data_IF_255101621784
#
_entry.id   IF_255101621784
#
_cell.length_a   1.000
_cell.length_b   1.000
_cell.length_c   1.000
_cell.angle_alpha   90.00
_cell.angle_beta   90.00
_cell.angle_gamma   90.00
#
_symmetry.space_group_name_H-M   'P 1'
#
loop_
_entity.id
_entity.type
_entity.pdbx_description
1 polymer ?
#
# COMPACT_ATOMS: atom_id res chain seq x y z
N UNK A 1 -18.30 -9.28 -1.08
CA UNK A 1 -16.91 -8.87 -0.88
C UNK A 1 -16.06 -9.13 -1.47
N UNK A 2 -15.31 -7.92 -2.31
CA UNK A 2 -14.12 -7.83 -3.14
C UNK A 2 -13.04 -8.11 -2.82
N UNK A 3 -12.14 -8.16 -3.94
CA UNK A 3 -10.93 -8.85 -3.32
C UNK A 3 -9.83 -8.61 -4.53
N UNK A 4 -8.60 -7.76 -3.87
CA UNK A 4 -8.29 -7.42 -5.33
C UNK A 4 -6.40 -7.99 -4.63
N UNK A 5 -5.68 -8.56 -5.79
CA UNK A 5 -4.20 -8.98 -5.76
C UNK A 5 -3.41 -9.09 -6.81
N UNK A 6 -2.41 -7.96 -6.42
CA UNK A 6 -1.06 -7.78 -7.58
C UNK A 6 -0.10 -8.09 -6.79
N UNK A 7 1.04 -8.93 -7.94
CA UNK A 7 2.07 -9.08 -6.91
C UNK A 7 3.23 -8.76 -8.22
N UNK A 8 4.89 -8.50 -7.75
CA UNK A 8 5.80 -8.48 -8.38
C UNK A 8 6.60 -8.77 -8.19
N UNK A 9 7.93 -8.67 -8.60
CA UNK A 9 9.04 -9.08 -8.51
C UNK A 9 10.52 -7.85 -8.05
N UNK A 10 10.58 -7.48 -7.50
CA UNK A 10 11.95 -6.09 -7.44
C UNK A 10 13.17 -6.90 -7.26
N UNK A 11 13.66 -6.16 -8.28
CA UNK A 11 14.97 -6.58 -7.82
C UNK A 11 16.31 -5.91 -7.24
N UNK A 12 15.74 -6.11 -5.89
CA UNK A 12 16.39 -5.67 -4.98
C UNK A 12 16.69 -6.46 -3.47
N UNK A 13 17.46 -6.63 -2.80
CA UNK A 13 17.06 -7.60 -1.42
C UNK A 13 16.22 -6.83 -0.78
N UNK A 14 15.30 -8.03 -0.18
CA UNK A 14 14.13 -7.45 0.60
C UNK A 14 14.17 -6.44 1.81
N UNK A 15 15.74 -6.27 2.33
CA UNK A 15 15.79 -5.53 3.53
C UNK A 15 15.89 -4.22 3.38
N UNK A 16 15.95 -3.85 1.77
CA UNK A 16 16.72 -2.59 1.07
C UNK A 16 14.87 -1.78 0.89
N UNK A 17 13.79 -3.61 0.23
CA UNK A 17 12.77 -2.51 0.13
C UNK A 17 11.98 -2.77 1.00
N UNK A 18 11.74 -3.64 2.30
CA UNK A 18 11.28 -3.07 3.33
C UNK A 18 12.11 -2.08 3.83
N UNK A 19 12.87 -1.77 4.10
CA UNK A 19 13.30 -0.22 4.76
C UNK A 19 12.72 1.01 4.23
N UNK A 20 12.43 0.65 2.34
CA UNK A 20 11.62 1.98 1.65
C UNK A 20 10.02 1.88 2.20
N UNK A 21 9.60 0.96 2.89
CA UNK A 21 8.20 0.81 2.36
C UNK A 21 7.64 0.61 3.80
N UNK A 22 8.17 0.28 5.12
CA UNK A 22 8.13 0.23 6.57
C UNK A 22 7.47 1.32 7.26
N UNK A 23 7.87 2.63 7.03
CA UNK A 23 7.50 3.67 7.45
C UNK A 23 5.75 3.92 6.80
N UNK A 24 4.91 3.76 7.61
CA UNK A 24 3.91 4.16 7.43
C UNK A 24 3.26 5.51 6.29
N UNK A 25 4.30 6.74 6.75
CA UNK A 25 3.99 7.66 6.57
C UNK A 25 5.03 7.85 5.26
N UNK A 26 5.79 6.95 4.69
CA UNK A 26 6.66 7.13 3.29
C UNK A 26 5.90 6.84 2.10
N UNK A 27 4.60 6.47 2.08
CA UNK A 27 3.65 6.46 1.01
C UNK A 27 4.34 7.34 0.07
N UNK A 28 3.83 8.71 -0.29
CA UNK A 28 4.25 9.77 -0.58
C UNK A 28 5.96 10.11 -0.94
N UNK A 29 6.75 8.96 -1.03
CA UNK A 29 8.40 9.48 -1.12
C UNK A 29 8.05 8.49 -2.57
N UNK A 30 7.32 7.63 -2.49
CA UNK A 30 7.83 6.27 -3.59
C UNK A 30 6.71 6.21 -4.17
N UNK A 31 5.32 6.05 -3.93
CA UNK A 31 4.08 6.16 -5.01
C UNK A 31 3.51 7.37 -5.50
N UNK A 32 3.31 7.35 -7.04
CA UNK A 32 3.10 8.58 -7.44
C UNK A 32 1.91 8.88 -7.40
N UNK A 33 0.66 8.12 -7.37
CA UNK A 33 -0.45 9.11 -6.83
C UNK A 33 -0.62 9.93 -5.91
N UNK A 34 0.33 9.68 -4.78
CA UNK A 34 0.47 10.53 -3.64
C UNK A 34 0.79 11.92 -3.62
N UNK A 35 0.38 12.88 -3.16
CA UNK A 35 0.78 14.06 -3.83
C UNK A 35 1.64 14.31 -1.91
N UNK A 36 1.22 14.37 -0.72
CA UNK A 36 1.51 14.44 0.17
C UNK A 36 1.02 13.73 1.34
N UNK A 37 1.95 13.64 2.43
CA UNK A 37 1.20 12.35 3.49
C UNK A 37 1.85 13.22 4.88
N UNK A 38 0.97 13.27 6.00
CA UNK A 38 1.47 13.12 7.21
C UNK A 38 0.75 12.48 8.15
N UNK A 39 1.22 12.09 9.90
CA UNK A 39 0.67 11.14 10.71
C UNK A 39 0.06 11.96 11.75
N UNK A 40 -1.33 11.59 11.86
CA UNK A 40 -2.18 12.47 12.75
C UNK A 40 -2.05 12.12 13.86
N UNK A 41 -1.97 13.61 14.45
CA UNK A 41 -1.40 13.96 16.48
C UNK A 41 0.20 13.18 16.42
N UNK A 42 1.25 13.57 15.52
CA UNK A 42 2.76 13.83 15.60
C UNK A 42 2.96 11.83 16.17
N UNK A 43 1.91 11.40 15.98
CA UNK A 43 2.42 9.93 16.48
C UNK A 43 3.22 9.26 15.76
N UNK A 44 4.37 8.01 16.43
CA UNK A 44 5.06 7.25 15.33
C UNK A 44 4.29 6.70 14.48
N UNK A 45 5.38 6.33 13.40
CA UNK A 45 4.48 6.39 11.99
C UNK A 45 4.60 4.88 11.76
N UNK A 46 5.56 3.89 12.89
CA UNK A 46 5.05 2.26 13.14
C UNK A 46 4.23 2.12 13.89
N UNK A 47 4.00 2.66 14.99
CA UNK A 47 3.03 2.87 15.46
C UNK A 47 1.52 2.41 15.75
N UNK A 48 0.74 0.89 15.92
CA UNK A 48 -0.20 0.27 15.12
C UNK A 48 -1.39 0.98 15.97
N UNK A 49 -2.36 1.58 14.53
CA UNK A 49 -3.43 2.25 15.28
C UNK A 49 -3.19 4.14 14.71
N UNK A 50 -2.05 4.50 14.59
CA UNK A 50 -1.61 5.44 13.84
C UNK A 50 -2.26 6.17 12.54
N UNK A 51 -2.29 6.89 12.01
CA UNK A 51 -3.40 7.50 10.65
C UNK A 51 -2.55 7.86 10.23
N UNK A 52 -2.26 7.37 8.27
CA UNK A 52 -1.42 8.07 7.81
C UNK A 52 -2.50 9.18 6.78
N UNK A 53 -2.93 10.46 6.59
CA UNK A 53 -3.55 11.28 5.93
C UNK A 53 -2.89 12.24 5.31
N UNK A 54 -3.71 11.59 4.21
CA UNK A 54 -2.54 11.89 2.78
C UNK A 54 -3.60 12.26 1.66
N UNK A 55 -3.11 13.58 0.90
CA UNK A 55 -3.46 13.68 -0.14
C UNK A 55 -2.91 13.08 -1.62
N UNK A 56 -4.47 12.89 -2.72
CA UNK A 56 -3.83 12.29 -3.80
C UNK A 56 -3.48 13.78 -5.08
N UNK A 57 -2.81 13.18 -6.11
CA UNK A 57 -2.41 13.81 -6.96
C UNK A 57 -3.74 14.02 -7.99
N UNK A 58 -3.99 15.20 -8.38
CA UNK A 58 -5.37 15.48 -8.80
C UNK A 58 -6.49 16.14 -7.89
N UNK A 59 -6.25 15.88 -6.83
CA UNK A 59 -7.22 15.92 -5.88
C UNK A 59 -7.79 15.04 -5.11
N UNK A 60 -8.48 15.04 -3.92
CA UNK A 60 -8.98 14.17 -3.09
C UNK A 60 -7.83 13.76 -1.78
N UNK A 61 -8.78 13.36 -0.60
CA UNK A 61 -8.35 13.15 0.29
C UNK A 61 -8.55 11.45 0.93
N UNK A 62 -7.93 11.19 1.42
CA UNK A 62 -7.57 9.18 1.85
C UNK A 62 -7.12 9.67 3.47
N UNK A 63 -7.64 8.98 4.38
CA UNK A 63 -7.15 8.70 5.91
C UNK A 63 -7.27 6.93 5.98
N UNK A 64 -6.09 6.45 6.52
CA UNK A 64 -5.44 5.22 6.84
C UNK A 64 -5.22 4.66 8.03
N UNK A 65 -5.24 4.01 8.49
CA UNK A 65 -5.05 3.44 9.85
C UNK A 65 -4.34 2.19 9.93
N UNK A 66 -3.24 2.23 10.33
CA UNK A 66 -2.16 0.54 10.31
C UNK A 66 -2.63 -0.34 11.52
N UNK A 67 -3.00 -1.16 11.04
CA UNK A 67 -3.75 -2.27 11.75
C UNK A 67 -2.56 -3.27 12.61
N UNK A 68 -1.49 -3.30 11.47
CA UNK A 68 -0.35 -4.40 12.19
C UNK A 68 0.95 -4.22 11.10
N UNK A 69 2.15 -4.48 11.88
CA UNK A 69 3.20 -4.12 11.61
C UNK A 69 3.87 -5.03 12.08
N UNK A 70 4.89 -6.16 10.95
CA UNK A 70 5.89 -7.15 11.66
C UNK A 70 7.17 -6.76 10.65
N UNK A 71 8.28 -6.30 11.10
CA UNK A 71 9.42 -6.38 10.44
C UNK A 71 10.27 -7.63 10.48
N UNK A 72 9.60 -8.49 11.50
CA UNK A 72 9.99 -9.79 11.37
C UNK A 72 9.57 -10.45 10.28
N UNK A 73 8.47 -10.56 9.59
CA UNK A 73 7.37 -11.09 8.56
C UNK A 73 7.54 -10.09 7.28
N UNK A 74 7.76 -9.08 7.36
CA UNK A 74 7.47 -8.00 6.54
C UNK A 74 6.47 -7.84 6.25
N UNK A 75 5.31 -7.57 6.78
CA UNK A 75 4.02 -7.48 6.49
C UNK A 75 3.62 -5.83 7.14
N UNK A 76 2.48 -5.48 6.04
CA UNK A 76 1.69 -4.27 6.74
C UNK A 76 0.48 -4.69 6.39
N UNK A 77 -0.40 -4.16 7.64
CA UNK A 77 -2.04 -4.19 7.07
C UNK A 77 -2.90 -2.96 7.82
N UNK A 78 -3.69 -2.72 6.86
CA UNK A 78 -3.67 -1.44 7.35
C UNK A 78 -5.42 -1.21 6.75
N UNK A 79 -6.27 -0.32 7.31
CA UNK A 79 -7.56 -0.06 6.84
C UNK A 79 -7.91 1.55 6.08
N UNK A 80 -9.03 1.46 5.57
CA UNK A 80 -9.30 3.17 4.92
C UNK A 80 -10.56 3.44 5.93
N UNK A 81 -9.94 4.35 6.52
CA UNK A 81 -11.35 5.42 7.65
C UNK A 81 -11.51 6.29 6.69
N UNK A 82 -11.55 7.20 5.72
CA UNK A 82 -12.30 7.85 4.81
C UNK A 82 -11.32 8.05 3.20
N UNK A 83 -12.00 7.84 2.07
CA UNK A 83 -11.70 7.40 1.14
C UNK A 83 -13.08 8.13 0.37
N UNK A 84 -12.25 9.05 -1.27
CA UNK A 84 -13.43 9.57 -2.00
C UNK A 84 -14.17 8.16 -3.03
N UNK A 85 -13.54 6.91 -3.04
CA UNK A 85 -14.08 5.58 -3.62
C UNK A 85 -15.42 5.42 -2.93
N UNK A 86 -16.34 4.77 -3.45
CA UNK A 86 -17.14 4.01 -3.00
C UNK A 86 -17.68 2.55 -2.21
N UNK A 87 -16.38 2.63 -1.39
CA UNK A 87 -15.55 1.55 -0.82
C UNK A 87 -16.41 1.29 0.44
N UNK A 88 -16.13 0.26 1.35
CA UNK A 88 -16.69 0.22 2.74
C UNK A 88 -15.51 -0.90 3.49
N UNK A 89 -15.39 -1.22 4.05
CA UNK A 89 -14.63 -2.28 5.04
C UNK A 89 -13.34 -2.38 4.66
N UNK A 90 -12.69 -2.01 4.02
CA UNK A 90 -11.32 -2.23 3.27
C UNK A 90 -10.40 -2.27 3.72
N UNK A 91 -9.32 -3.69 3.88
CA UNK A 91 -8.52 -4.07 4.66
C UNK A 91 -7.70 -4.20 3.30
N UNK A 92 -6.27 -3.91 4.01
CA UNK A 92 -4.94 -4.10 2.73
C UNK A 92 -3.82 -4.22 3.45
N UNK A 93 -3.35 -5.04 2.83
CA UNK A 93 -1.94 -6.04 3.49
C UNK A 93 -1.06 -5.93 2.33
N UNK A 94 0.29 -5.46 2.12
CA UNK A 94 1.14 -5.30 1.66
C UNK A 94 2.17 -6.11 1.88
N UNK A 95 2.86 -7.63 1.35
CA UNK A 95 3.99 -8.49 2.36
C UNK A 95 4.63 -8.81 1.25
N UNK A 96 6.08 -8.69 1.75
CA UNK A 96 7.24 -9.13 1.05
C UNK A 96 8.07 -10.49 1.71
N UNK A 97 8.60 -11.50 0.37
CA UNK A 97 9.06 -12.65 0.55
C UNK A 97 10.10 -12.35 0.13
N UNK A 98 11.24 -13.26 0.54
CA UNK A 98 12.81 -12.98 0.33
C UNK A 98 12.59 -14.45 -1.35
N UNK A 99 13.48 -13.83 -2.42
CA UNK A 99 13.55 -14.62 -3.53
C UNK A 99 14.81 -15.04 -3.70
N UNK A 100 15.14 -16.25 -3.09
CA UNK A 100 16.46 -16.14 -2.82
C UNK A 100 17.36 -16.41 -4.01
N UNK A 101 16.68 -17.27 -4.99
CA UNK A 101 17.69 -17.07 -6.49
C UNK A 101 17.76 -15.99 -6.25
N UNK A 102 18.79 -15.41 -6.85
CA UNK A 102 18.80 -13.99 -7.29
C UNK A 102 18.65 -12.92 -6.37
N UNK A 103 18.99 -13.48 -5.52
CA UNK A 103 18.45 -12.38 -3.80
C UNK A 103 17.62 -11.17 -3.93
N UNK A 104 16.31 -11.55 -4.82
CA UNK A 104 15.23 -10.65 -5.35
C UNK A 104 14.22 -10.45 -4.15
N UNK A 105 13.17 -9.59 -4.43
CA UNK A 105 11.82 -9.77 -3.62
C UNK A 105 10.68 -9.80 -4.60
N UNK A 106 9.93 -10.57 -3.79
CA UNK A 106 8.64 -11.03 -4.32
C UNK A 106 7.74 -9.85 -3.46
N UNK A 107 6.91 -9.22 -3.96
CA UNK A 107 6.05 -8.40 -3.38
C UNK A 107 4.41 -8.91 -3.75
N UNK A 108 3.88 -8.57 -2.83
CA UNK A 108 2.21 -9.05 -2.81
C UNK A 108 1.51 -7.73 -2.53
N UNK A 109 0.54 -6.91 -2.67
CA UNK A 109 -0.56 -6.19 -2.63
C UNK A 109 -1.67 -6.88 -2.31
N UNK A 110 -2.62 -6.62 -1.50
CA UNK A 110 -3.77 -7.50 -1.18
C UNK A 110 -4.92 -6.49 -0.79
N UNK A 111 -6.59 -6.18 -1.41
CA UNK A 111 -7.00 -6.04 -0.28
C UNK A 111 -9.29 -6.94 -0.97
N UNK A 112 -9.21 -6.56 0.57
CA UNK A 112 -10.75 -6.55 0.64
C UNK A 112 -11.56 -6.05 0.82
N UNK A 113 -12.89 -5.63 0.42
CA UNK A 113 -13.86 -4.31 0.32
C UNK A 113 -15.26 -4.94 -0.16
N UNK A 114 -15.92 -4.08 0.54
CA UNK A 114 -17.11 -4.03 -0.04
C UNK A 114 -17.50 -2.54 -0.76
N UNK A 115 -18.31 -2.89 -2.00
CA UNK A 115 -18.93 -1.91 -2.90
C UNK A 115 -20.27 -2.49 -3.77
N UNK A 116 -21.01 -1.13 -4.03
CA UNK A 116 -21.72 -1.92 -4.88
C UNK A 116 -21.70 -2.65 -6.54
N UNK A 117 -22.31 -4.10 -6.92
CA UNK A 117 -22.16 -4.62 -8.20
C UNK A 117 -21.45 -3.90 -9.01
N UNK A 118 -22.44 -2.67 -9.46
CA UNK A 118 -22.12 -1.39 -10.46
C UNK A 118 -21.30 -1.21 -10.42
N UNK A 119 -20.20 -0.87 -9.23
CA UNK A 119 -18.90 -0.25 -9.01
C UNK A 119 -17.94 -1.03 -8.80
N UNK A 120 -17.99 -2.84 -8.62
CA UNK A 120 -17.37 -3.65 -8.78
C UNK A 120 -15.74 -3.91 -9.55
N UNK A 121 -16.50 -3.81 -11.31
CA UNK A 121 -15.10 -3.66 -12.07
C UNK A 121 -14.43 -2.75 -11.83
N UNK A 122 -15.15 -1.56 -11.84
CA UNK A 122 -13.91 0.21 -11.62
C UNK A 122 -13.24 -0.08 -10.27
N UNK A 123 -13.83 -0.44 -9.01
CA UNK A 123 -12.94 -0.14 -8.05
C UNK A 123 -11.87 -1.49 -7.96
N UNK A 124 -12.21 -2.72 -8.46
CA UNK A 124 -11.06 -3.72 -9.20
C UNK A 124 -10.28 -2.99 -9.78
N UNK A 125 -10.10 -2.62 -10.35
CA UNK A 125 -9.36 -1.86 -11.93
C UNK A 125 -8.71 -0.31 -10.87
N UNK A 126 -9.43 0.29 -10.17
CA UNK A 126 -8.69 1.47 -9.55
C UNK A 126 -7.75 0.90 -8.40
N UNK A 127 -8.45 -0.19 -7.72
CA UNK A 127 -7.29 -0.42 -6.04
C UNK A 127 -6.07 -1.05 -7.09
N UNK A 128 -6.43 -2.14 -7.66
CA UNK A 128 -5.21 -3.38 -8.46
C UNK A 128 -4.36 -2.78 -9.56
N UNK A 129 -5.12 -1.74 -10.74
CA UNK A 129 -4.38 -0.94 -11.69
C UNK A 129 -4.21 0.05 -11.04
N UNK A 130 -4.23 1.07 -10.74
CA UNK A 130 -4.58 2.70 -10.26
C UNK A 130 -3.51 2.45 -9.25
N UNK A 131 -3.59 2.13 -7.73
CA UNK A 131 -2.60 1.89 -6.56
C UNK A 131 -1.98 0.78 -6.86
N UNK A 132 -2.36 -0.37 -6.45
CA UNK A 132 -0.81 -1.39 -6.21
C UNK A 132 -0.03 -1.52 -7.43
N UNK A 133 -0.65 -1.81 -8.15
CA UNK A 133 0.56 -2.04 -9.57
C UNK A 133 1.12 -0.95 -10.12
N UNK A 134 0.93 0.40 -9.78
CA UNK A 134 1.00 1.87 -10.12
C UNK A 134 2.59 1.54 -8.73
N UNK A 135 2.00 1.34 -7.61
CA UNK A 135 3.34 1.62 -6.31
C UNK A 135 4.10 0.33 -6.80
N UNK A 136 4.19 -1.00 -6.85
CA UNK A 136 5.12 -1.55 -7.47
C UNK A 136 5.90 -1.40 -8.43
N UNK A 137 5.43 -0.91 -9.25
CA UNK A 137 6.00 -0.04 -10.52
C UNK A 137 6.90 0.63 -10.08
N UNK A 138 6.47 1.16 -9.46
CA UNK A 138 6.93 2.57 -8.93
C UNK A 138 8.26 2.78 -7.75
N UNK A 139 8.25 1.31 -7.18
CA UNK A 139 9.37 0.68 -6.52
C UNK A 139 10.34 -0.03 -6.78
N UNK A 140 9.72 -0.66 -7.87
CA UNK A 140 10.79 -1.32 -9.15
C UNK A 140 11.59 -0.21 -10.14
N UNK A 141 10.86 0.96 -10.41
CA UNK A 141 11.73 1.93 -10.55
C UNK A 141 12.80 2.46 -10.23
N UNK A 142 12.68 2.58 -8.37
CA UNK A 142 13.40 3.59 -7.80
C UNK A 142 14.28 2.41 -7.32
N UNK A 143 14.35 0.98 -6.64
CA UNK A 143 15.13 -0.31 -6.14
C UNK A 143 15.76 -1.04 -7.33
N UNK A 144 14.99 -1.34 -8.70
CA UNK A 144 15.53 -2.45 -9.45
C UNK A 144 14.46 -3.21 -10.04
N UNK A 145 14.85 -2.94 -11.30
CA UNK A 145 13.90 -3.55 -12.77
C UNK A 145 14.26 -4.87 -12.99
#
# INVERSE_FOLDING_TARGET
MTKVFVSSVINAPIDEVWAKIRSFNSLADWHPAIADSHIEGNEPSDKVGCIRNFNLQGGGNIREQLLALSDLDRVCTYSILVSPMPIENYVATLRLIKVTDGNQTYAEWTAEFNCSVSDDADMIETVGSGVFQSGLSALKAILGN
#
